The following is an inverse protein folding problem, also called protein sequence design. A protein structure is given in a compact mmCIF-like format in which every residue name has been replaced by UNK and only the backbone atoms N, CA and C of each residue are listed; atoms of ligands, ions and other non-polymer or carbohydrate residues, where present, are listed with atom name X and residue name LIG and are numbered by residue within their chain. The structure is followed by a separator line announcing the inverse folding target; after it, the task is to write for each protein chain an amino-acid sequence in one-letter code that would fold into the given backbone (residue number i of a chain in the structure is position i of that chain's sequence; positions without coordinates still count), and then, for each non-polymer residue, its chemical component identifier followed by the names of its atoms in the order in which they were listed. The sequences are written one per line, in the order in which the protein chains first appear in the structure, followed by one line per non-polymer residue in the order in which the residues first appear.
data_IF_807461019812
#
_entry.id   IF_807461019812
#
_cell.length_a   1.000
_cell.length_b   1.000
_cell.length_c   1.000
_cell.angle_alpha   90.00
_cell.angle_beta   90.00
_cell.angle_gamma   90.00
#
_symmetry.space_group_name_H-M   'P 1'
#
loop_
_entity.id
_entity.type
_entity.pdbx_description
1 polymer ?
#
# COMPACT_ATOMS: atom_id res chain seq x y z
N UNK A 1 2.99 12.27 25.40
CA UNK A 1 3.18 10.64 25.11
C UNK A 1 4.54 10.70 24.96
N UNK A 2 4.83 8.98 25.57
CA UNK A 2 6.80 8.79 24.91
C UNK A 2 6.95 8.46 23.83
N UNK A 3 8.49 8.72 23.57
CA UNK A 3 8.37 8.56 22.15
C UNK A 3 8.80 7.20 21.90
N UNK A 4 8.05 6.33 20.86
CA UNK A 4 8.66 5.13 20.53
C UNK A 4 10.04 4.73 19.82
N UNK A 5 10.69 3.84 20.22
CA UNK A 5 12.27 3.61 20.05
C UNK A 5 12.18 3.17 18.63
N UNK A 6 12.87 2.88 17.69
CA UNK A 6 13.23 2.04 16.60
C UNK A 6 13.46 0.46 17.13
N UNK A 7 14.06 0.07 17.96
CA UNK A 7 13.81 -0.93 18.67
C UNK A 7 12.51 -1.68 19.18
N UNK A 8 11.65 -0.79 19.82
CA UNK A 8 10.59 -0.93 20.18
C UNK A 8 9.60 -0.89 19.11
N UNK A 9 9.42 -0.53 18.28
CA UNK A 9 8.67 -0.68 16.74
C UNK A 9 8.85 -1.77 16.05
N UNK A 10 10.21 -2.47 16.26
CA UNK A 10 10.81 -4.00 15.42
C UNK A 10 10.38 -4.76 16.52
N UNK A 11 9.93 -5.25 17.27
CA UNK A 11 9.54 -5.71 18.76
C UNK A 11 8.06 -5.76 18.79
N UNK A 12 7.36 -4.69 18.01
CA UNK A 12 6.42 -4.69 17.77
C UNK A 12 5.48 -5.30 16.70
N UNK A 13 6.45 -4.78 15.71
CA UNK A 13 6.12 -5.40 14.47
C UNK A 13 6.01 -7.25 14.38
N UNK A 14 7.25 -7.33 14.98
CA UNK A 14 7.13 -9.12 14.80
C UNK A 14 6.06 -9.34 15.98
N UNK A 15 5.50 -8.39 16.88
CA UNK A 15 4.73 -9.61 18.07
C UNK A 15 3.54 -9.19 16.95
N UNK A 16 3.28 -7.90 16.20
CA UNK A 16 1.63 -8.63 15.24
C UNK A 16 1.84 -9.50 14.31
N UNK A 17 3.06 -9.90 14.07
CA UNK A 17 3.06 -11.00 13.05
C UNK A 17 3.78 -10.58 11.47
N UNK A 18 4.66 -9.21 11.53
CA UNK A 18 4.98 -9.38 10.45
C UNK A 18 6.02 -10.62 10.04
N UNK A 19 6.01 -11.31 8.36
CA UNK A 19 6.75 -12.43 8.37
C UNK A 19 8.22 -11.67 7.77
N UNK A 20 9.40 -12.17 8.70
CA UNK A 20 11.14 -11.92 7.64
C UNK A 20 10.85 -12.36 6.54
N UNK A 21 11.44 -12.19 5.55
CA UNK A 21 11.72 -12.18 4.43
C UNK A 21 10.38 -11.60 3.32
N UNK A 22 9.33 -11.65 4.18
CA UNK A 22 8.44 -11.61 3.62
C UNK A 22 7.95 -10.53 2.65
N UNK A 23 6.97 -10.23 1.90
CA UNK A 23 6.13 -8.74 1.06
C UNK A 23 5.68 -8.29 1.98
N UNK A 24 5.48 -7.07 2.47
CA UNK A 24 4.83 -6.31 3.24
C UNK A 24 4.48 -4.93 2.56
N UNK A 25 3.17 -4.69 2.46
CA UNK A 25 2.32 -3.74 2.09
C UNK A 25 1.89 -2.69 3.21
N UNK A 26 2.23 -1.64 2.92
CA UNK A 26 1.79 -0.66 4.43
C UNK A 26 1.36 0.48 4.03
N UNK A 27 -0.02 0.39 4.32
CA UNK A 27 -0.93 2.06 4.49
C UNK A 27 -0.45 2.55 5.66
N UNK A 28 -0.22 3.74 5.67
CA UNK A 28 -0.08 4.57 7.49
C UNK A 28 -0.37 6.27 7.29
N UNK A 29 -0.32 6.10 8.87
CA UNK A 29 -1.25 8.06 9.11
C UNK A 29 0.16 8.44 10.00
N UNK A 30 1.55 8.77 9.88
CA UNK A 30 2.31 8.86 10.73
C UNK A 30 1.79 9.75 11.70
N UNK A 31 1.09 10.85 11.63
CA UNK A 31 -0.03 11.71 12.81
C UNK A 31 -0.25 10.48 13.81
N UNK A 32 -0.94 9.57 13.41
CA UNK A 32 -0.91 8.59 14.44
C UNK A 32 -0.31 7.73 15.35
N UNK A 33 0.92 7.32 14.62
CA UNK A 33 1.77 6.73 15.16
C UNK A 33 2.90 7.61 15.83
N UNK A 34 3.77 8.45 15.86
CA UNK A 34 4.06 9.97 16.43
C UNK A 34 4.10 10.01 18.12
N UNK A 35 5.19 10.17 19.00
CA UNK A 35 6.48 10.45 18.61
C UNK A 35 7.17 8.70 18.63
N UNK A 36 8.00 9.05 17.32
CA UNK A 36 9.36 7.63 16.85
C UNK A 36 10.54 8.45 16.90
N UNK A 37 11.66 7.67 17.51
CA UNK A 37 12.82 8.34 17.58
C UNK A 37 13.25 8.18 15.89
N UNK A 38 13.71 9.24 15.49
CA UNK A 38 14.30 9.31 14.33
C UNK A 38 13.22 9.46 12.71
N UNK A 39 11.60 9.68 13.88
CA UNK A 39 10.58 10.48 12.89
C UNK A 39 9.93 9.63 11.82
N UNK A 40 9.72 10.12 10.81
CA UNK A 40 9.19 8.95 9.37
C UNK A 40 10.36 8.22 9.08
N UNK A 41 11.61 8.65 9.27
CA UNK A 41 12.91 7.32 8.88
C UNK A 41 12.75 6.55 9.34
N UNK A 42 12.75 7.00 10.84
CA UNK A 42 13.04 5.89 12.51
C UNK A 42 11.52 4.75 11.68
N UNK A 43 10.61 5.42 11.11
CA UNK A 43 9.40 4.14 11.14
C UNK A 43 10.03 3.35 9.70
N UNK A 44 10.39 3.93 8.79
CA UNK A 44 11.15 3.30 7.86
C UNK A 44 11.89 2.04 8.31
N UNK A 45 12.81 2.38 8.74
CA UNK A 45 14.37 2.10 9.52
C UNK A 45 13.02 0.81 10.39
N UNK A 46 12.26 0.52 10.90
CA UNK A 46 11.58 -0.11 11.79
C UNK A 46 11.16 -1.26 11.05
N UNK A 47 10.27 -0.84 10.19
CA UNK A 47 9.98 -1.61 8.94
C UNK A 47 11.06 -2.54 7.87
N UNK A 48 12.11 -2.08 7.16
CA UNK A 48 12.83 -2.78 6.92
C UNK A 48 13.95 -4.07 8.06
N UNK A 49 13.84 -3.10 9.35
CA UNK A 49 14.34 -4.44 10.31
C UNK A 49 13.93 -5.43 10.19
N UNK A 50 12.51 -5.10 10.64
CA UNK A 50 11.61 -6.23 10.61
C UNK A 50 11.39 -7.17 9.73
N UNK A 51 11.34 -6.76 8.66
CA UNK A 51 11.27 -7.59 7.31
C UNK A 51 12.98 -8.47 6.99
N UNK A 52 13.75 -7.78 7.51
CA UNK A 52 15.11 -8.72 6.98
C UNK A 52 15.46 -8.08 5.89
N UNK A 53 16.91 -8.74 5.46
CA UNK A 53 17.58 -8.11 4.40
C UNK A 53 16.80 -9.09 2.99
N UNK A 54 16.06 -9.88 3.29
CA UNK A 54 15.37 -10.86 2.16
C UNK A 54 14.20 -10.45 1.73
N UNK A 55 13.23 -9.46 2.99
CA UNK A 55 12.05 -8.90 3.12
C UNK A 55 11.94 -7.98 1.74
N UNK A 56 10.29 -7.57 1.41
CA UNK A 56 10.46 -6.34 0.41
C UNK A 56 9.16 -5.34 0.86
N UNK A 57 9.72 -4.24 1.32
CA UNK A 57 8.41 -3.47 1.82
C UNK A 57 8.14 -2.56 0.32
N UNK A 58 6.68 -2.48 0.40
CA UNK A 58 5.66 -1.75 -0.43
C UNK A 58 5.27 -0.53 0.27
N UNK A 59 4.76 0.75 -0.76
CA UNK A 59 4.11 1.30 0.12
C UNK A 59 3.05 2.46 -0.95
N UNK A 60 1.96 2.29 -1.36
CA UNK A 60 1.24 3.21 -1.99
C UNK A 60 2.15 4.78 -2.46
N UNK A 61 2.52 5.14 -3.72
CA UNK A 61 2.99 6.69 -3.77
C UNK A 61 2.03 6.90 -5.14
N UNK A 62 0.89 7.08 -5.14
CA UNK A 62 -0.34 7.52 -5.90
C UNK A 62 -0.49 9.06 -5.94
N UNK A 63 -0.73 9.29 -7.19
CA UNK A 63 -0.93 10.75 -7.70
C UNK A 63 -2.00 11.49 -7.98
N UNK A 64 -2.51 12.73 -7.86
CA UNK A 64 -3.45 13.44 -8.47
C UNK A 64 -3.79 12.86 -10.28
N UNK A 65 -2.95 12.79 -10.54
CA UNK A 65 -3.10 12.54 -12.14
C UNK A 65 -3.38 13.60 -12.86
N UNK A 66 -3.23 14.64 -12.27
CA UNK A 66 -3.10 15.80 -13.21
C UNK A 66 -2.09 16.37 -13.92
N UNK A 67 -0.94 15.73 -13.82
CA UNK A 67 0.39 16.41 -14.46
C UNK A 67 1.01 14.94 -15.23
N UNK A 68 1.98 15.45 -15.99
CA UNK A 68 2.54 14.00 -16.27
C UNK A 68 3.21 13.78 -15.41
N UNK A 69 3.22 11.93 -15.07
CA UNK A 69 4.04 11.52 -14.09
C UNK A 69 5.84 11.10 -14.47
N UNK A 70 6.61 11.66 -13.36
CA UNK A 70 8.09 11.00 -13.53
C UNK A 70 7.90 10.27 -12.04
N UNK A 71 8.39 8.99 -12.00
CA UNK A 71 8.23 8.33 -10.94
C UNK A 71 9.97 9.19 -10.09
N UNK A 72 10.67 9.34 -10.71
CA UNK A 72 11.99 9.91 -10.02
C UNK A 72 11.73 11.23 -9.15
N UNK A 73 10.35 12.41 -9.84
CA UNK A 73 10.46 13.62 -9.29
C UNK A 73 9.09 13.46 -8.88
N UNK A 74 7.81 13.27 -9.22
CA UNK A 74 6.30 13.68 -8.85
C UNK A 74 5.94 12.93 -7.64
N UNK A 75 5.79 13.94 -6.94
CA UNK A 75 5.25 13.86 -5.52
C UNK A 75 3.61 12.83 -5.27
N UNK A 76 3.89 12.49 -3.87
CA UNK A 76 2.53 11.35 -3.46
C UNK A 76 2.24 12.78 -3.36
N UNK A 77 0.03 12.37 -3.60
CA UNK A 77 -0.69 12.72 -2.67
C UNK A 77 -1.98 12.06 -2.09
N UNK A 78 -1.35 12.28 -1.03
CA UNK A 78 -2.78 11.89 0.16
C UNK A 78 -1.98 10.84 0.79
N UNK A 79 -0.94 9.64 0.03
CA UNK A 79 -0.33 8.87 0.46
C UNK A 79 0.60 8.79 1.96
N UNK A 80 0.54 10.56 2.19
CA UNK A 80 1.09 10.77 4.25
C UNK A 80 2.92 10.85 4.19
N UNK A 81 3.34 11.50 5.13
CA UNK A 81 4.62 11.62 4.84
C UNK A 81 5.69 10.43 4.80
N UNK A 82 5.29 9.34 5.06
CA UNK A 82 6.18 8.15 5.71
C UNK A 82 6.47 7.45 4.09
N UNK A 83 5.03 7.40 3.70
CA UNK A 83 5.41 6.76 1.32
C UNK A 83 6.24 7.78 0.90
N UNK A 84 5.82 9.54 0.95
CA UNK A 84 6.83 9.97 0.17
C UNK A 84 8.34 10.27 0.98
N UNK A 85 8.35 10.03 1.67
CA UNK A 85 9.99 9.91 2.00
C UNK A 85 10.70 8.45 1.63
N UNK A 86 9.80 7.62 2.08
CA UNK A 86 10.10 6.12 1.60
C UNK A 86 10.69 6.31 0.00
N UNK A 87 9.92 6.50 -0.78
CA UNK A 87 10.19 6.47 -2.41
C UNK A 87 11.42 7.32 -3.23
N UNK A 88 11.52 8.23 -1.88
CA UNK A 88 12.63 9.04 -2.14
C UNK A 88 14.25 8.54 -1.76
N UNK A 89 13.74 7.38 -1.10
CA UNK A 89 15.20 6.62 -0.46
C UNK A 89 16.05 6.20 -1.35
N UNK A 90 17.88 6.17 -1.36
CA UNK A 90 18.66 5.39 -2.61
C UNK A 90 18.15 3.63 -2.57
N UNK A 91 17.55 3.16 -3.68
CA UNK A 91 17.09 1.77 -3.48
C UNK A 91 16.10 1.66 -4.03
N UNK A 92 15.06 2.56 -3.64
CA UNK A 92 13.69 2.48 -3.64
C UNK A 92 13.39 2.68 -5.42
N UNK A 93 12.94 1.22 -5.57
CA UNK A 93 11.67 1.62 -6.93
C UNK A 93 10.64 2.13 -7.01
N UNK A 94 9.95 2.75 -7.96
CA UNK A 94 8.70 3.07 -8.24
C UNK A 94 8.33 2.90 -9.55
N UNK A 95 6.79 2.22 -9.42
CA UNK A 95 5.78 1.79 -10.98
C UNK A 95 5.60 3.34 -11.74
N UNK A 96 4.94 2.76 -12.73
CA UNK A 96 5.59 3.78 -13.60
C UNK A 96 3.66 4.41 -14.00
N UNK A 97 2.82 3.53 -13.19
CA UNK A 97 0.99 4.46 -13.75
C UNK A 97 1.37 5.74 -13.40
N UNK A 98 0.95 6.77 -13.87
CA UNK A 98 0.64 7.88 -13.40
C UNK A 98 -0.22 8.74 -12.10
N UNK A 99 -1.58 7.79 -12.25
CA UNK A 99 -2.51 8.16 -10.50
C UNK A 99 -1.63 6.98 -9.70
N UNK A 100 -1.71 5.51 -9.98
CA UNK A 100 -1.74 4.47 -9.49
C UNK A 100 -0.32 3.77 -8.95
N UNK A 101 0.44 4.60 -8.87
CA UNK A 101 1.85 4.16 -8.76
C UNK A 101 2.29 3.70 -6.84
N UNK A 102 3.25 2.49 -6.91
CA UNK A 102 3.98 1.83 -5.89
C UNK A 102 4.99 2.16 -5.55
N UNK A 103 5.80 2.22 -4.65
CA UNK A 103 7.28 2.21 -4.47
C UNK A 103 7.46 0.93 -3.99
N UNK A 104 8.49 0.14 -3.91
CA UNK A 104 9.57 -0.87 -3.60
C UNK A 104 10.97 -0.69 -3.60
N UNK A 105 10.75 -1.44 -2.26
CA UNK A 105 12.41 -2.33 -1.94
C UNK A 105 12.64 -3.32 -1.24
N UNK A 106 13.64 -4.40 -1.97
CA UNK A 106 14.10 -5.40 -1.56
C UNK A 106 14.13 -6.82 -2.79
N UNK A 107 14.04 -7.94 -2.55
CA UNK A 107 14.08 -8.83 -3.95
C UNK A 107 13.08 -8.83 -4.85
N UNK A 108 12.05 -8.30 -4.35
CA UNK A 108 10.71 -8.74 -5.42
C UNK A 108 10.38 -6.67 -5.81
N UNK A 109 11.46 -6.31 -5.81
CA UNK A 109 10.58 -4.69 -5.89
C UNK A 109 10.57 -4.45 -7.63
N UNK A 110 11.51 -5.19 -8.12
CA UNK A 110 11.48 -5.39 -9.65
C UNK A 110 10.30 -5.73 -10.12
N UNK A 111 9.85 -7.15 -9.78
CA UNK A 111 8.59 -8.11 -9.97
C UNK A 111 7.92 -6.82 -9.97
N UNK A 112 7.63 -6.26 -8.32
CA UNK A 112 6.22 -5.56 -8.24
C UNK A 112 5.83 -4.08 -8.66
N UNK A 113 7.20 -3.56 -9.30
CA UNK A 113 6.84 -2.04 -10.12
C UNK A 113 7.12 -2.39 -11.50
N UNK A 114 7.01 -3.54 -11.74
CA UNK A 114 6.65 -4.11 -13.17
C UNK A 114 5.56 -2.71 -13.98
N UNK A 115 5.96 -2.55 -14.97
CA UNK A 115 4.40 -1.44 -15.77
C UNK A 115 3.47 -2.55 -15.57
N UNK A 116 2.26 -1.47 -15.50
CA UNK A 116 0.95 -1.84 -14.94
C UNK A 116 -0.31 -1.56 -15.83
N UNK A 117 -1.67 -2.35 -16.27
CA UNK A 117 -2.43 -1.76 -16.87
C UNK A 117 -2.69 -0.22 -16.62
N UNK A 118 -3.60 0.33 -17.49
CA UNK A 118 -3.33 2.23 -17.25
C UNK A 118 -4.88 1.90 -16.54
N UNK A 119 -6.15 0.73 -17.20
CA UNK A 119 -7.18 0.38 -16.29
C UNK A 119 -8.00 -1.20 -15.90
N UNK A 120 -8.13 -1.69 -14.97
CA UNK A 120 -8.18 -0.95 -14.04
C UNK A 120 -7.02 -0.77 -13.51
N UNK A 121 -6.31 0.56 -12.18
CA UNK A 121 -5.23 0.51 -12.00
C UNK A 121 -4.57 -0.36 -10.73
N UNK A 122 -5.89 -0.99 -9.98
CA UNK A 122 -5.37 -1.64 -8.68
C UNK A 122 -5.90 -3.29 -9.48
N UNK A 123 -5.57 -3.74 -10.49
CA UNK A 123 -6.08 -5.20 -10.84
C UNK A 123 -4.84 -6.50 -10.78
N UNK A 124 -5.34 -7.74 -11.13
CA UNK A 124 -4.14 -8.45 -11.17
C UNK A 124 -2.57 -8.28 -11.47
N UNK A 125 -2.56 -7.66 -12.71
CA UNK A 125 -1.35 -7.10 -12.93
C UNK A 125 -0.84 -5.89 -12.64
N UNK A 126 -1.18 -5.14 -11.45
CA UNK A 126 -0.85 -4.09 -10.70
C UNK A 126 0.56 -4.70 -9.49
N UNK A 127 0.73 -3.48 -8.73
CA UNK A 127 1.51 -3.43 -7.90
C UNK A 127 1.15 -4.74 -6.71
N UNK A 128 -0.28 -4.03 -6.50
CA UNK A 128 -1.07 -4.52 -5.22
C UNK A 128 -1.71 -6.00 -5.79
N UNK A 129 -1.99 -6.59 -7.16
CA UNK A 129 -2.29 -8.11 -7.95
C UNK A 129 -0.91 -8.45 -7.42
N UNK A 130 0.48 -8.13 -7.47
CA UNK A 130 1.49 -8.83 -7.46
C UNK A 130 1.99 -9.24 -5.75
N UNK A 131 2.05 -7.95 -4.92
CA UNK A 131 1.54 -8.27 -3.75
C UNK A 131 0.67 -9.76 -3.35
N UNK A 132 -0.53 -9.69 -3.47
CA UNK A 132 -1.27 -10.69 -3.89
C UNK A 132 -0.59 -12.12 -3.94
N UNK A 133 -0.33 -12.06 -4.87
CA UNK A 133 0.32 -13.55 -5.99
C UNK A 133 1.21 -13.59 -5.03
N UNK A 134 2.57 -12.63 -4.43
CA UNK A 134 3.94 -13.37 -4.06
C UNK A 134 3.62 -14.02 -2.50
N UNK A 135 1.72 -13.39 -1.90
CA UNK A 135 1.54 -13.91 -0.68
C UNK A 135 1.91 -13.10 -0.04
N UNK A 136 2.05 -11.98 0.11
CA UNK A 136 2.60 -10.30 1.20
C UNK A 136 1.68 -10.41 2.06
N UNK A 137 1.99 -9.79 2.92
CA UNK A 137 0.99 -9.29 3.83
C UNK A 137 0.52 -7.75 3.49
N UNK A 138 -0.56 -7.23 4.85
CA UNK A 138 -1.03 -5.89 4.19
C UNK A 138 -1.04 -5.33 5.95
N UNK A 139 -0.09 -4.51 6.39
CA UNK A 139 -0.24 -3.55 7.47
C UNK A 139 -0.82 -2.48 7.26
N UNK A 140 -1.76 -1.96 7.84
CA UNK A 140 -2.85 -0.49 8.06
C UNK A 140 -2.09 -0.16 9.37
N UNK A 141 -1.33 1.06 9.28
CA UNK A 141 -1.18 1.52 10.69
C UNK A 141 -1.58 3.03 10.57
N UNK A 142 -2.05 3.17 12.18
CA UNK A 142 -2.54 4.52 11.83
C UNK A 142 -3.94 4.78 11.23
N UNK A 143 -4.53 3.84 10.24
CA UNK A 143 -5.55 4.22 8.98
C UNK A 143 -6.01 3.06 9.08
N UNK A 144 -7.23 2.63 8.48
CA UNK A 144 -8.54 1.83 8.42
C UNK A 144 -8.66 0.92 7.25
N UNK A 145 -9.24 -0.09 6.95
CA UNK A 145 -9.98 -0.49 5.40
C UNK A 145 -10.18 0.22 4.22
N UNK A 146 -11.01 1.77 4.76
CA UNK A 146 -11.00 2.38 3.66
C UNK A 146 -9.88 2.93 3.05
N UNK A 147 -8.25 2.67 3.21
CA UNK A 147 -7.29 3.08 2.75
C UNK A 147 -6.73 1.82 2.11
N UNK A 148 -7.17 0.39 2.79
CA UNK A 148 -6.94 -0.58 2.06
C UNK A 148 -6.81 -0.81 0.66
N UNK A 149 -6.18 -0.45 -0.48
CA UNK A 149 -6.19 -0.43 -2.02
C UNK A 149 -6.18 -2.20 -2.19
N UNK A 150 -5.93 -2.53 -1.55
CA UNK A 150 -6.00 -4.56 -1.77
C UNK A 150 -7.39 -4.86 -2.07
N UNK A 151 -8.65 -4.17 -1.52
CA UNK A 151 -10.25 -4.18 -1.42
C UNK A 151 -10.31 -3.73 -3.11
N UNK A 152 -9.68 -2.84 -3.69
CA UNK A 152 -9.87 -2.74 -4.75
C UNK A 152 -9.52 -3.47 -5.88
N UNK A 153 -8.23 -4.58 -5.47
CA UNK A 153 -8.15 -5.29 -6.13
C UNK A 153 -9.36 -6.37 -6.43
N UNK A 154 -9.61 -7.08 -5.03
CA UNK A 154 -10.86 -8.18 -4.74
C UNK A 154 -12.21 -7.68 -5.72
N UNK A 155 -12.33 -6.31 -5.91
CA UNK A 155 -13.24 -5.42 -6.65
C UNK A 155 -13.30 -5.40 -8.29
N UNK A 156 -11.72 -5.65 -8.74
CA UNK A 156 -11.22 -6.22 -9.47
C UNK A 156 -11.25 -7.41 -10.29
N UNK A 157 -10.89 -8.50 -9.43
CA UNK A 157 -11.22 -9.80 -9.11
C UNK A 157 -12.56 -10.67 -9.55
N UNK A 158 -13.17 -9.70 -8.92
CA UNK A 158 -15.06 -9.74 -8.59
C UNK A 158 -15.47 -9.00 -10.06
N UNK A 159 -15.14 -8.35 -10.38
CA UNK A 159 -15.69 -7.97 -12.15
C UNK A 159 -16.66 -7.08 -11.82
N UNK A 160 -16.76 -6.30 -10.94
CA UNK A 160 -17.85 -5.62 -10.45
C UNK A 160 -18.47 -4.51 -11.21
N UNK A 161 -19.81 -4.48 -11.30
CA UNK A 161 -20.17 -3.95 -12.42
C UNK A 161 -20.38 -2.36 -12.55
N UNK A 162 -19.29 -1.76 -11.86
CA UNK A 162 -19.71 0.10 -11.84
C UNK A 162 -18.14 0.50 -12.12
N UNK A 163 -17.61 1.36 -13.03
CA UNK A 163 -16.55 2.48 -12.90
C UNK A 163 -16.78 3.33 -12.95
N UNK A 164 -16.00 4.44 -12.47
CA UNK A 164 -15.99 6.10 -12.39
C UNK A 164 -14.44 6.08 -13.89
N UNK A 165 -14.70 7.50 -14.62
CA UNK A 165 -13.48 7.61 -14.87
C UNK A 165 -12.98 8.89 -14.93
N UNK A 166 -11.56 8.82 -14.68
CA UNK A 166 -11.11 9.57 -13.74
C UNK A 166 -10.18 10.65 -15.10
N UNK A 167 -9.83 11.88 -15.21
CA UNK A 167 -9.30 12.29 -16.11
C UNK A 167 -7.83 12.00 -15.47
N UNK A 168 -6.64 11.42 -16.21
CA UNK A 168 -4.84 10.85 -16.45
C UNK A 168 -4.23 12.08 -17.22
N UNK A 169 -3.66 12.24 -16.98
CA UNK A 169 -2.46 13.20 -17.40
C UNK A 169 -1.02 12.04 -17.85
N UNK A 170 -1.50 11.33 -18.99
CA UNK A 170 0.05 10.16 -20.07
C UNK A 170 0.43 11.06 -20.79
N UNK A 171 1.62 10.18 -20.94
CA UNK A 171 2.80 10.74 -22.15
C UNK A 171 2.86 9.68 -22.88
N UNK A 172 2.27 10.10 -24.29
CA UNK A 172 2.63 9.44 -25.82
C UNK A 172 3.31 10.03 -26.70
N UNK A 173 4.23 9.20 -26.78
CA UNK A 173 5.48 9.54 -27.73
C UNK A 173 5.58 10.56 -27.32
N UNK A 174 6.18 11.27 -26.15
CA UNK A 174 7.11 12.22 -25.40
C UNK A 174 5.59 13.39 -25.40
N UNK A 175 4.59 13.58 -25.93
CA UNK A 175 3.42 14.46 -25.76
C UNK A 175 2.18 13.72 -24.32
N UNK A 176 2.47 15.33 -23.91
CA UNK A 176 0.86 14.38 -22.65
C UNK A 176 -0.30 15.04 -23.12
N UNK A 177 -1.16 14.08 -22.75
CA UNK A 177 -2.47 13.57 -23.50
C UNK A 177 -3.67 13.32 -22.45
N UNK A 178 -4.70 13.94 -22.12
CA UNK A 178 -5.65 13.70 -20.75
C UNK A 178 -5.92 12.43 -21.19
N UNK A 179 -6.25 11.48 -20.28
CA UNK A 179 -7.01 10.40 -21.09
C UNK A 179 -8.08 9.88 -20.01
N UNK A 180 -9.07 9.62 -19.89
CA UNK A 180 -10.41 9.21 -18.85
C UNK A 180 -9.75 7.56 -18.56
N UNK A 181 -9.34 6.96 -17.57
CA UNK A 181 -9.10 6.48 -17.23
C UNK A 181 -10.35 5.36 -16.15
N UNK A 182 -10.83 4.24 -16.81
CA UNK A 182 -12.00 3.65 -15.88
C UNK A 182 -11.38 3.35 -14.64
N UNK A 183 -11.98 3.25 -13.08
CA UNK A 183 -11.79 2.85 -12.06
C UNK A 183 -12.57 2.29 -11.55
N UNK A 184 -12.44 1.05 -10.41
CA UNK A 184 -13.97 0.64 -10.01
C UNK A 184 -13.57 1.56 -8.20
N UNK A 185 -13.71 2.70 -8.50
CA UNK A 185 -13.84 3.95 -7.81
C UNK A 185 -15.21 4.53 -7.09
N UNK A 186 -14.85 4.49 -5.27
CA UNK A 186 -16.02 5.07 -4.90
C UNK A 186 -15.49 5.65 -3.61
N UNK A 187 -16.61 6.08 -2.88
CA UNK A 187 -15.68 6.80 -1.41
C UNK A 187 -14.93 5.98 -0.23
N UNK A 188 -14.70 4.53 -0.87
CA UNK A 188 -14.22 3.75 0.01
C UNK A 188 -14.99 3.33 1.30
N UNK A 189 -15.86 4.18 2.07
CA UNK A 189 -16.50 4.14 3.17
C UNK A 189 -16.89 2.53 3.50
N UNK A 190 -17.18 1.87 2.90
CA UNK A 190 -17.76 0.36 2.57
C UNK A 190 -16.68 -0.59 2.92
N UNK A 191 -15.38 0.20 2.69
CA UNK A 191 -14.47 -1.12 2.70
C UNK A 191 -14.17 -1.35 4.42
N UNK A 192 -14.64 -0.61 5.05
CA UNK A 192 -14.69 -0.68 6.75
C UNK A 192 -15.13 -2.36 6.98
N UNK A 193 -16.24 -2.49 6.36
CA UNK A 193 -16.86 -3.72 6.59
C UNK A 193 -15.78 -5.18 6.68
N UNK A 194 -15.11 -4.95 5.79
CA UNK A 194 -13.51 -5.86 5.65
C UNK A 194 -13.30 -6.17 6.95
N UNK A 195 -12.70 -5.26 7.47
CA UNK A 195 -12.23 -5.73 9.18
C UNK A 195 -13.51 -6.26 10.27
N UNK A 196 -14.25 -6.34 10.19
CA UNK A 196 -15.66 -7.27 10.67
C UNK A 196 -15.60 -8.86 10.21
N UNK A 197 -15.37 -8.52 8.72
CA UNK A 197 -15.35 -10.00 7.57
C UNK A 197 -14.10 -10.84 8.43
N UNK A 198 -12.99 -10.28 8.59
CA UNK A 198 -11.79 -10.76 8.69
C UNK A 198 -11.32 -10.60 10.34
N UNK A 199 -11.74 -10.37 11.25
CA UNK A 199 -12.65 -10.75 12.42
C UNK A 199 -13.13 -11.97 12.80
N UNK A 200 -14.03 -11.64 11.97
CA UNK A 200 -15.01 -13.18 12.64
C UNK A 200 -13.99 -14.33 12.04
N UNK A 201 -13.32 -14.46 11.03
CA UNK A 201 -12.50 -15.19 10.64
C UNK A 201 -11.51 -15.69 11.20
N UNK A 202 -11.15 -14.71 12.60
CA UNK A 202 -9.21 -14.81 12.60
C UNK A 202 -8.72 -14.62 11.80
N UNK A 203 -8.76 -14.27 10.98
CA UNK A 203 -7.48 -13.84 9.66
C UNK A 203 -6.78 -12.44 9.76
N UNK A 204 -7.45 -11.50 10.82
CA UNK A 204 -7.10 -10.11 10.89
C UNK A 204 -6.16 -10.14 12.32
N UNK A 205 -4.67 -9.84 13.00
CA UNK A 205 -4.09 -9.63 13.51
C UNK A 205 -4.37 -7.58 13.80
N UNK A 206 -4.57 -7.88 15.51
CA UNK A 206 -4.63 -6.55 15.82
C UNK A 206 -3.87 -6.07 16.80
N UNK A 207 -2.78 -4.70 16.92
CA UNK A 207 -2.33 -4.61 17.77
C UNK A 207 -1.97 -2.74 17.67
N UNK A 208 -0.73 -2.41 18.73
CA UNK A 208 -0.28 -0.97 18.81
C UNK A 208 0.93 -1.24 18.50
N UNK A 209 1.54 -0.59 17.48
CA UNK A 209 2.68 0.31 17.17
C UNK A 209 2.86 1.65 17.22
N UNK A 210 3.74 1.77 18.13
CA UNK A 210 4.48 3.28 18.71
C UNK A 210 2.79 3.32 19.51
N UNK A 211 2.00 4.51 18.91
CA UNK A 211 1.00 5.32 19.73
C UNK A 211 -0.11 4.69 18.60
N UNK A 212 -0.26 3.93 17.17
CA UNK A 212 -1.02 4.06 17.02
C UNK A 212 -1.76 2.34 16.64
N UNK A 213 -3.06 2.55 16.52
CA UNK A 213 -3.73 0.78 16.05
C UNK A 213 -3.13 0.28 14.80
N UNK A 214 -2.42 -1.15 14.63
CA UNK A 214 -2.10 -1.54 13.90
C UNK A 214 -2.91 -3.07 13.38
N UNK A 215 -3.44 -3.26 11.99
CA UNK A 215 -3.74 -4.54 11.83
C UNK A 215 -3.02 -4.71 10.80
N UNK A 216 -2.53 -6.17 10.85
CA UNK A 216 -2.20 -7.16 10.07
C UNK A 216 -2.74 -8.65 9.28
N UNK A 217 -3.28 -8.52 8.07
CA UNK A 217 -3.34 -9.42 7.25
C UNK A 217 -2.40 -9.60 6.24
N UNK A 218 -2.76 -11.01 5.84
CA UNK A 218 -2.06 -11.82 4.61
C UNK A 218 -3.03 -11.46 3.64
N UNK A 219 -2.51 -10.89 2.60
CA UNK A 219 -3.10 -10.43 1.30
C UNK A 219 -4.08 -11.59 0.36
N UNK A 220 -3.57 -13.35 0.19
CA UNK A 220 -4.89 -13.57 -0.16
C UNK A 220 -6.16 -13.64 0.35
N UNK A 221 -5.96 -14.03 2.00
CA UNK A 221 -7.05 -14.37 2.51
C UNK A 221 -8.01 -13.20 2.36
N UNK A 222 -7.23 -12.04 2.72
CA UNK A 222 -8.28 -10.60 2.55
C UNK A 222 -8.65 -10.49 1.71
N UNK A 223 -8.31 -10.50 0.13
CA UNK A 223 -8.97 -10.74 -0.66
C UNK A 223 -9.70 -11.59 -1.20
N UNK A 224 -9.70 -12.84 -0.80
CA UNK A 224 -10.70 -14.22 -0.78
C UNK A 224 -12.02 -13.63 -0.01
N UNK A 225 -11.96 -13.48 1.24
CA UNK A 225 -13.00 -13.01 1.78
C UNK A 225 -13.59 -11.63 1.25
N UNK A 226 -12.63 -10.35 0.92
CA UNK A 226 -13.77 -9.82 0.17
C UNK A 226 -14.24 -10.23 -0.70
N UNK A 227 -13.83 -10.60 -1.76
CA UNK A 227 -15.06 -11.48 -2.86
C UNK A 227 -15.57 -12.27 -2.54
N UNK A 228 -16.20 -12.67 -1.32
CA UNK A 228 -17.54 -13.83 -1.32
C UNK A 228 -18.02 -13.06 -0.50
N UNK A 229 -17.83 -11.32 -0.39
CA UNK A 229 -18.93 -10.17 -0.01
C UNK A 229 -19.31 -9.54 -1.14
N UNK A 230 -18.97 -9.40 -2.24
CA UNK A 230 -18.94 -8.70 -3.68
C UNK A 230 -19.72 -9.14 -4.98
#
# INVERSE_FOLDING_TARGET
MPESSVRQLVDQLKALGVGEGGVLLVHTSFRKVRPIEGGPLGLIGALRRALGRDGTLVMPTMTSGETVFDPGSTPSHGMGITAELFWRQPGVLRSTHASGSFAAEGPQSERICQPQPLSPPHGPDSPVGRVHRLGGQVLLLGVTHSENTMLHLAEAIARVPYAVSHPCVVEADGIPRTVMVPETDHCCAGFKLAGEWLRARGLQREGKLGNADACLSDARDLVKVAVEHL
#
